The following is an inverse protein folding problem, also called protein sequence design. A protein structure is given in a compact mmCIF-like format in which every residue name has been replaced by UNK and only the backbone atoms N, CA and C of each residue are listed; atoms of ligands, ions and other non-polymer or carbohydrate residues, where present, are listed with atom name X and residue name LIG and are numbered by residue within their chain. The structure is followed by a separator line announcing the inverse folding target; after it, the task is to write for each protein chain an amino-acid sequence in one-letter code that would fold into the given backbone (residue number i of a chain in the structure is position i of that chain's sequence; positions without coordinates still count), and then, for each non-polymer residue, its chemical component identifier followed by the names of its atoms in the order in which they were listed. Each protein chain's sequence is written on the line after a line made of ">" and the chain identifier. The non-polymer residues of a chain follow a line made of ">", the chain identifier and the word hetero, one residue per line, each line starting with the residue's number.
data_IF_339316731450
#
_entry.id   IF_339316731450
#
_cell.length_a   1.000
_cell.length_b   1.000
_cell.length_c   1.000
_cell.angle_alpha   90.00
_cell.angle_beta   90.00
_cell.angle_gamma   90.00
#
_symmetry.space_group_name_H-M   'P 1'
#
loop_
_entity.id
_entity.type
_entity.pdbx_description
1 polymer ?
#
# COMPACT_ATOMS: atom_id res chain seq x y z
N UNK A 1 0.73 10.88 -25.19
CA UNK A 1 -0.37 9.93 -25.18
C UNK A 1 0.15 8.96 -25.09
N UNK A 2 0.01 7.66 -23.96
CA UNK A 2 0.21 6.05 -24.59
C UNK A 2 -0.81 5.27 -25.36
N UNK A 3 -0.55 4.75 -26.09
CA UNK A 3 -0.72 3.86 -26.91
C UNK A 3 -0.72 2.07 -26.44
N UNK A 4 -1.92 1.53 -27.14
CA UNK A 4 -2.14 0.69 -26.75
C UNK A 4 -2.31 -0.64 -28.27
N UNK A 5 -1.39 -1.28 -28.71
CA UNK A 5 -1.58 -2.07 -29.87
C UNK A 5 -2.88 -3.05 -29.80
N UNK A 6 -2.99 -3.75 -29.03
CA UNK A 6 -3.64 -5.19 -28.69
C UNK A 6 -4.27 -4.69 -27.30
N UNK A 7 -5.40 -5.05 -26.67
CA UNK A 7 -5.82 -5.87 -25.89
C UNK A 7 -6.30 -7.04 -25.66
N UNK A 8 -6.37 -7.53 -24.42
CA UNK A 8 -6.74 -9.06 -24.60
C UNK A 8 -7.14 -9.98 -23.26
N UNK A 9 -8.15 -10.04 -22.89
CA UNK A 9 -8.79 -10.83 -21.84
C UNK A 9 -8.44 -12.24 -21.71
N UNK A 10 -7.35 -12.58 -20.89
CA UNK A 10 -7.15 -14.12 -20.65
C UNK A 10 -8.22 -14.92 -20.19
N UNK A 11 -8.45 -16.29 -20.30
CA UNK A 11 -9.77 -16.75 -19.92
C UNK A 11 -8.67 -17.68 -18.58
N UNK A 12 -7.68 -17.10 -18.00
CA UNK A 12 -7.21 -18.41 -17.27
C UNK A 12 -5.74 -17.25 -16.69
N UNK A 13 -5.13 -17.88 -15.56
CA UNK A 13 -4.10 -17.08 -14.83
C UNK A 13 -2.66 -17.37 -15.86
N UNK A 14 -2.61 -18.66 -16.63
CA UNK A 14 -1.99 -19.16 -16.91
C UNK A 14 -1.62 -18.69 -18.58
N UNK A 15 -2.85 -18.51 -18.91
CA UNK A 15 -3.05 -17.91 -20.33
C UNK A 15 -2.38 -15.89 -19.89
N UNK A 16 -2.56 -15.49 -19.14
CA UNK A 16 -2.18 -14.36 -18.23
C UNK A 16 -0.54 -14.31 -18.27
N UNK A 17 -0.06 -15.37 -17.70
CA UNK A 17 0.95 -15.37 -17.74
C UNK A 17 2.04 -15.51 -19.03
N UNK A 18 1.45 -16.06 -19.15
CA UNK A 18 2.32 -16.88 -20.94
C UNK A 18 2.16 -15.37 -21.90
N UNK A 19 0.88 -14.44 -21.88
CA UNK A 19 0.97 -13.23 -22.67
C UNK A 19 1.50 -12.47 -22.34
N UNK A 20 1.98 -12.77 -20.40
CA UNK A 20 3.11 -11.27 -19.90
C UNK A 20 4.59 -11.91 -20.26
N UNK A 21 4.79 -13.20 -20.36
CA UNK A 21 5.84 -14.03 -20.77
C UNK A 21 6.56 -13.34 -22.27
N UNK A 22 6.09 -13.49 -22.72
CA UNK A 22 6.06 -13.53 -24.39
C UNK A 22 6.61 -12.04 -24.94
N UNK A 23 6.50 -11.00 -24.18
CA UNK A 23 7.13 -9.87 -24.47
C UNK A 23 6.94 -8.86 -22.96
N UNK A 24 8.11 -9.18 -22.22
CA UNK A 24 7.95 -8.49 -20.78
C UNK A 24 8.47 -7.05 -20.71
N UNK A 25 8.76 -6.33 -21.81
CA UNK A 25 9.14 -5.15 -21.95
C UNK A 25 7.92 -4.05 -22.44
N UNK A 26 6.56 -4.80 -23.55
CA UNK A 26 5.26 -4.01 -24.20
C UNK A 26 4.22 -4.54 -23.31
N UNK A 27 4.61 -5.63 -22.79
CA UNK A 27 3.28 -6.08 -22.46
C UNK A 27 2.96 -5.52 -20.91
N UNK A 28 1.49 -5.35 -20.66
CA UNK A 28 1.38 -4.51 -19.43
C UNK A 28 0.12 -5.33 -18.93
N UNK A 29 0.06 -5.67 -17.24
CA UNK A 29 -1.37 -6.24 -16.65
C UNK A 29 -1.79 -4.44 -16.54
N UNK A 30 -3.36 -4.55 -16.67
CA UNK A 30 -3.93 -3.10 -16.49
C UNK A 30 -4.43 -3.92 -15.07
N UNK A 31 -4.30 -2.63 -14.29
CA UNK A 31 -5.45 -2.53 -13.20
C UNK A 31 -6.22 -1.45 -13.68
N UNK A 32 -6.51 -0.20 -12.47
CA UNK A 32 -7.35 1.03 -12.94
C UNK A 32 -6.75 2.12 -14.17
N UNK A 33 -5.97 1.59 -14.59
CA UNK A 33 -5.28 2.39 -15.45
C UNK A 33 -5.25 3.93 -15.61
N UNK A 34 -4.99 4.30 -13.78
CA UNK A 34 -5.26 5.73 -13.06
C UNK A 34 -3.91 6.28 -13.70
N UNK A 35 -2.85 5.78 -13.49
CA UNK A 35 -1.07 6.27 -14.06
C UNK A 35 -1.12 6.22 -15.39
N UNK A 36 -1.05 4.78 -16.12
CA UNK A 36 -1.07 4.55 -17.27
C UNK A 36 -1.43 5.52 -18.12
N UNK A 37 -2.69 5.41 -17.88
CA UNK A 37 -2.80 6.73 -18.62
C UNK A 37 -2.15 8.33 -19.06
N UNK A 38 -1.85 8.33 -18.03
CA UNK A 38 -0.87 9.75 -17.65
C UNK A 38 0.48 9.39 -18.53
N UNK A 39 0.73 8.33 -18.60
CA UNK A 39 2.23 8.05 -19.07
C UNK A 39 2.65 8.22 -20.73
N UNK A 40 3.48 7.81 -21.43
CA UNK A 40 3.81 7.93 -22.87
C UNK A 40 4.45 6.49 -23.40
N UNK A 41 3.78 5.65 -22.60
CA UNK A 41 4.57 4.24 -23.16
C UNK A 41 3.88 3.78 -24.22
N UNK A 42 4.55 3.37 -25.02
CA UNK A 42 3.84 2.15 -26.24
C UNK A 42 3.52 0.43 -25.87
N UNK A 43 2.60 0.68 -25.40
CA UNK A 43 2.27 -0.79 -25.05
C UNK A 43 1.91 -1.73 -26.48
N UNK A 44 2.48 -3.09 -26.64
CA UNK A 44 2.28 -3.90 -27.36
C UNK A 44 0.92 -4.56 -26.92
N UNK A 45 0.78 -4.88 -25.95
CA UNK A 45 0.14 -5.99 -25.10
C UNK A 45 -0.81 -5.27 -24.19
N UNK A 46 -2.14 -4.94 -23.72
CA UNK A 46 -2.60 -4.89 -22.64
C UNK A 46 -3.57 -6.10 -22.33
N UNK A 47 -2.90 -6.12 -21.01
CA UNK A 47 -3.73 -7.54 -20.38
C UNK A 47 -4.50 -7.31 -19.10
N UNK A 48 -6.06 -7.71 -19.64
CA UNK A 48 -6.87 -7.23 -18.44
C UNK A 48 -7.06 -8.65 -17.62
N UNK A 49 -7.07 -8.21 -16.24
CA UNK A 49 -7.60 -9.53 -15.56
C UNK A 49 -9.30 -9.70 -14.92
N UNK A 50 -9.91 -8.54 -15.24
CA UNK A 50 -10.95 -8.69 -15.02
C UNK A 50 -11.90 -9.77 -14.90
N UNK A 51 -11.75 -10.79 -15.98
CA UNK A 51 -12.15 -12.10 -16.38
C UNK A 51 -11.96 -12.84 -15.26
N UNK A 52 -11.03 -12.68 -14.01
CA UNK A 52 -9.87 -14.16 -13.49
C UNK A 52 -10.42 -13.71 -12.06
N UNK A 53 -11.40 -12.94 -11.58
CA UNK A 53 -12.03 -13.39 -10.57
C UNK A 53 -11.51 -12.71 -9.01
N UNK A 54 -10.06 -11.84 -9.33
CA UNK A 54 -9.50 -11.39 -8.74
C UNK A 54 -10.11 -10.37 -7.79
N UNK A 55 -11.44 -10.00 -7.89
CA UNK A 55 -11.70 -8.53 -7.14
C UNK A 55 -12.69 -9.03 -6.07
N UNK A 56 -12.12 -10.27 -5.20
CA UNK A 56 -13.02 -10.58 -3.97
C UNK A 56 -12.31 -9.91 -3.10
N UNK A 57 -13.14 -9.49 -1.70
CA UNK A 57 -12.53 -9.28 -0.54
C UNK A 57 -13.04 -10.58 0.21
N UNK A 58 -12.16 -11.32 0.79
CA UNK A 58 -12.55 -12.78 1.81
C UNK A 58 -11.56 -12.07 2.80
N UNK A 59 -12.16 -13.36 3.70
CA UNK A 59 -12.19 -13.66 4.96
C UNK A 59 -12.18 -15.07 5.25
N UNK A 60 -10.74 -15.44 5.09
CA UNK A 60 -9.98 -17.52 5.39
C UNK A 60 -9.30 -17.78 6.10
N UNK A 61 -9.21 -18.76 6.68
CA UNK A 61 -8.03 -19.25 7.15
C UNK A 61 -7.22 -18.14 8.45
N UNK A 62 -8.10 -17.43 8.84
CA UNK A 62 -7.40 -16.79 9.20
C UNK A 62 -6.77 -15.47 8.70
N UNK A 63 -7.30 -15.46 7.55
CA UNK A 63 -6.25 -13.77 6.76
C UNK A 63 -7.97 -13.48 5.94
N UNK A 64 -7.55 -11.46 6.26
CA UNK A 64 -7.87 -10.94 5.43
C UNK A 64 -7.49 -11.09 3.88
N UNK A 65 -8.09 -11.48 2.72
CA UNK A 65 -7.69 -11.44 1.86
C UNK A 65 -8.42 -10.51 0.72
N UNK A 66 -7.28 -9.44 0.19
CA UNK A 66 -7.66 -8.66 -0.75
C UNK A 66 -7.03 -9.03 -2.25
N UNK A 67 -7.93 -9.15 -3.24
CA UNK A 67 -8.09 -9.60 -4.73
C UNK A 67 -7.38 -8.71 -4.94
N UNK A 68 -6.46 -8.35 -6.49
CA UNK A 68 -5.17 -7.82 -6.69
C UNK A 68 -6.21 -6.53 -7.57
N UNK A 69 -7.39 -7.23 -7.98
CA UNK A 69 -8.56 -6.75 -8.94
C UNK A 69 -9.50 -5.76 -8.30
N UNK A 70 -9.59 -5.86 -6.50
CA UNK A 70 -10.17 -4.94 -5.46
C UNK A 70 -9.77 -3.29 -5.83
N UNK A 71 -11.17 -2.64 -6.06
CA UNK A 71 -11.27 -1.40 -6.32
C UNK A 71 -10.32 -1.13 -4.96
N UNK A 72 -9.91 0.34 -4.99
CA UNK A 72 -9.88 1.19 -3.81
C UNK A 72 -11.21 1.73 -2.94
N UNK A 73 -12.14 2.25 -3.66
CA UNK A 73 -13.67 1.77 -3.10
C UNK A 73 -14.13 0.69 -2.40
N UNK A 74 -14.10 -0.55 -2.93
CA UNK A 74 -14.65 -1.41 -2.49
C UNK A 74 -13.91 -1.87 -0.78
N UNK A 75 -12.38 -1.25 -1.05
CA UNK A 75 -11.63 -1.32 0.05
C UNK A 75 -12.01 0.02 1.20
N UNK A 76 -12.32 0.72 0.91
CA UNK A 76 -13.02 1.97 1.76
C UNK A 76 -14.42 1.45 2.90
N UNK A 77 -15.39 0.80 2.13
CA UNK A 77 -16.06 0.36 2.31
C UNK A 77 -17.21 -1.41 2.68
N UNK A 78 -16.45 -1.94 2.12
CA UNK A 78 -16.38 -3.32 2.37
C UNK A 78 -16.39 -3.37 3.94
N UNK A 79 -17.81 -4.27 4.33
CA UNK A 79 -17.49 -4.42 6.38
C UNK A 79 -16.67 -5.58 6.65
N UNK A 80 -15.75 -6.16 5.81
CA UNK A 80 -14.66 -7.39 6.02
C UNK A 80 -13.56 -6.82 6.72
N UNK A 81 -13.51 -5.35 5.77
CA UNK A 81 -12.20 -3.99 5.68
C UNK A 81 -12.48 -3.37 7.02
N UNK A 82 -13.08 -2.52 7.20
CA UNK A 82 -13.57 -1.57 7.90
C UNK A 82 -14.30 -1.79 9.24
N UNK A 83 -14.10 -3.19 9.65
CA UNK A 83 -14.36 -4.35 11.05
C UNK A 83 -12.90 -4.62 11.81
N UNK A 84 -11.86 -4.55 10.66
CA UNK A 84 -10.36 -4.98 11.23
C UNK A 84 -9.51 -3.32 11.25
N UNK A 85 -8.87 -4.07 11.96
CA UNK A 85 -7.58 -3.57 12.30
C UNK A 85 -7.98 -1.55 12.26
N UNK A 86 -8.77 -1.40 13.48
CA UNK A 86 -9.51 -0.23 13.71
C UNK A 86 -9.70 0.81 12.19
N UNK A 87 -9.97 -0.39 11.30
CA UNK A 87 -10.76 0.79 10.25
C UNK A 87 -9.50 1.21 9.60
N UNK A 88 -8.02 0.72 9.92
CA UNK A 88 -6.97 1.91 9.16
C UNK A 88 -7.08 1.85 7.65
N UNK A 89 -7.31 0.69 6.68
CA UNK A 89 -7.37 0.66 5.46
C UNK A 89 -8.33 1.30 4.41
N UNK A 90 -9.69 1.32 4.52
CA UNK A 90 -10.75 2.60 4.91
C UNK A 90 -9.93 3.79 4.98
N UNK A 91 -9.70 4.12 5.97
CA UNK A 91 -8.76 5.43 6.51
C UNK A 91 -7.78 5.73 5.57
N UNK A 92 -6.98 5.09 5.40
CA UNK A 92 -5.53 5.45 4.46
C UNK A 92 -6.13 5.78 2.39
N UNK A 93 -7.28 4.96 2.02
CA UNK A 93 -7.40 5.05 1.15
C UNK A 93 -9.01 6.04 0.64
N UNK A 94 -9.56 6.65 1.76
CA UNK A 94 -10.45 7.92 1.78
C UNK A 94 -10.15 9.17 1.04
N UNK A 95 -8.92 9.29 1.79
CA UNK A 95 -8.01 10.67 1.15
C UNK A 95 -7.61 10.79 -0.62
N UNK A 96 -7.60 9.29 -1.23
CA UNK A 96 -7.04 9.25 -2.67
C UNK A 96 -8.06 10.03 -3.52
N UNK A 97 -7.73 11.03 -3.72
CA UNK A 97 -8.41 11.83 -4.77
C UNK A 97 -10.01 11.49 -4.72
N UNK A 98 -10.46 10.85 -5.29
CA UNK A 98 -12.26 11.28 -5.12
C UNK A 98 -12.66 9.64 -5.53
N UNK A 99 -14.52 9.54 -5.05
CA UNK A 99 -14.96 7.78 -5.60
C UNK A 99 -14.77 7.43 -6.55
N UNK A 100 -15.08 8.55 -8.19
CA UNK A 100 -15.00 8.06 -9.08
C UNK A 100 -13.34 7.09 -9.34
N UNK A 101 -12.37 8.11 -8.40
CA UNK A 101 -10.99 7.55 -9.22
C UNK A 101 -10.16 6.46 -8.46
N UNK A 102 -11.40 6.09 -6.96
CA UNK A 102 -11.42 5.08 -6.19
C UNK A 102 -12.08 3.94 -6.77
N UNK A 103 -12.98 4.36 -7.59
CA UNK A 103 -14.04 2.91 -8.55
C UNK A 103 -13.16 2.25 -9.44
N UNK A 104 -11.85 3.00 -9.78
CA UNK A 104 -10.85 2.58 -10.45
C UNK A 104 -9.34 2.53 -10.45
N UNK A 105 -8.92 2.62 -9.32
CA UNK A 105 -7.49 2.20 -8.80
C UNK A 105 -8.21 1.02 -7.93
N UNK A 106 -6.64 0.44 -8.37
CA UNK A 106 -7.39 -0.81 -7.89
C UNK A 106 -6.21 -1.27 -6.96
N UNK A 107 -6.12 -2.42 -5.97
CA UNK A 107 -5.01 -2.93 -4.81
C UNK A 107 -3.87 -3.20 -5.14
N UNK A 108 -3.95 -4.54 -6.52
CA UNK A 108 -3.06 -4.33 -7.15
C UNK A 108 -2.04 -3.35 -7.96
N UNK A 109 -2.68 -2.11 -8.64
CA UNK A 109 -2.47 -1.39 -9.38
C UNK A 109 -1.68 -0.80 -8.06
N UNK A 110 -2.35 -0.43 -7.00
CA UNK A 110 -1.23 0.57 -6.00
C UNK A 110 -0.01 -0.13 -5.42
N UNK A 111 -0.20 -1.39 -5.27
CA UNK A 111 1.06 -2.27 -4.56
C UNK A 111 2.10 -2.60 -5.51
N UNK A 112 1.73 -3.00 -6.99
CA UNK A 112 2.11 -3.68 -7.45
C UNK A 112 3.65 -2.84 -8.08
N UNK A 113 2.92 -1.37 -8.39
CA UNK A 113 3.27 -0.18 -9.16
C UNK A 113 4.78 0.62 -7.97
N UNK A 114 4.39 0.17 -7.02
CA UNK A 114 5.41 0.50 -5.39
C UNK A 114 5.50 2.01 -5.71
N UNK A 115 4.98 2.77 -6.09
CA UNK A 115 5.04 4.18 -6.20
C UNK A 115 5.20 4.92 -4.57
N UNK A 116 5.78 5.89 -4.50
CA UNK A 116 6.60 6.10 -3.52
C UNK A 116 5.46 7.14 -2.17
N UNK A 117 4.48 7.45 -3.25
CA UNK A 117 3.16 8.36 -2.45
C UNK A 117 2.02 6.97 -2.20
N UNK A 118 2.16 6.09 -2.61
CA UNK A 118 1.10 5.18 -2.04
C UNK A 118 0.55 4.89 -0.21
N UNK A 119 -0.70 5.14 -0.18
CA UNK A 119 -1.17 5.52 0.75
C UNK A 119 -1.44 3.87 1.85
N UNK A 120 -2.00 3.27 0.88
CA UNK A 120 -2.36 1.66 1.01
C UNK A 120 -0.84 0.87 1.03
N UNK A 121 0.16 1.13 0.41
CA UNK A 121 1.60 0.71 0.93
C UNK A 121 1.67 0.99 2.22
N UNK A 122 2.10 2.20 2.56
CA UNK A 122 2.07 2.53 3.62
C UNK A 122 1.58 1.73 4.89
N UNK A 123 0.22 1.92 5.28
CA UNK A 123 -0.70 0.92 6.08
C UNK A 123 -0.55 -0.50 5.86
N UNK A 124 -0.48 -1.17 4.79
CA UNK A 124 -0.09 -2.78 4.35
C UNK A 124 1.28 -3.25 5.62
N UNK A 125 2.24 -2.12 4.70
CA UNK A 125 3.32 -2.39 5.47
C UNK A 125 3.49 -2.88 7.07
N UNK A 126 2.60 -1.67 7.48
CA UNK A 126 2.45 -1.77 9.23
C UNK A 126 1.59 -2.70 9.63
N UNK A 127 0.90 -3.21 8.84
CA UNK A 127 0.06 -4.52 9.13
C UNK A 127 0.63 -5.75 8.37
N UNK A 128 2.11 -5.87 8.69
CA UNK A 128 2.55 -6.67 7.92
C UNK A 128 2.02 -8.11 7.01
N UNK A 129 1.78 -7.09 5.80
CA UNK A 129 1.14 -7.80 5.03
C UNK A 129 1.69 -8.44 4.10
N UNK A 130 1.45 -9.57 3.17
CA UNK A 130 1.99 -11.04 2.42
C UNK A 130 1.55 -10.53 1.01
N UNK A 131 2.25 -10.56 0.14
CA UNK A 131 1.77 -10.58 -1.66
C UNK A 131 1.49 -12.19 -1.68
N UNK A 132 1.12 -12.01 -2.49
CA UNK A 132 0.32 -13.53 -3.68
C UNK A 132 0.68 -13.23 -4.46
N UNK A 133 2.04 -13.90 -5.47
CA UNK A 133 2.02 -13.77 -6.58
C UNK A 133 2.29 -15.31 -7.30
N UNK A 134 1.76 -15.05 -8.87
CA UNK A 134 1.56 -16.50 -9.33
C UNK A 134 2.36 -17.01 -9.46
N UNK A 135 3.70 -16.63 -10.51
CA UNK A 135 5.08 -17.51 -10.09
C UNK A 135 5.49 -17.28 -9.12
N UNK A 136 5.74 -16.10 -7.99
CA UNK A 136 6.98 -16.24 -7.50
C UNK A 136 5.81 -16.50 -5.65
N UNK A 137 5.14 -16.92 -5.60
CA UNK A 137 4.19 -17.25 -4.54
C UNK A 137 3.86 -16.20 -3.54
N UNK A 138 4.35 -17.03 -2.32
CA UNK A 138 3.74 -15.67 -0.96
C UNK A 138 5.37 -15.33 -0.75
N UNK A 139 5.38 -13.92 -0.78
CA UNK A 139 6.44 -12.78 -0.12
C UNK A 139 5.64 -11.87 0.50
N UNK A 140 6.71 -11.84 1.75
CA UNK A 140 6.08 -10.61 2.64
C UNK A 140 5.89 -9.24 1.80
N UNK A 141 5.53 -8.46 2.53
CA UNK A 141 5.32 -7.24 1.59
C UNK A 141 6.49 -6.04 1.58
N UNK A 142 7.14 -6.07 2.67
CA UNK A 142 8.41 -5.63 2.72
C UNK A 142 9.55 -6.09 2.41
N UNK A 143 9.63 -7.24 2.06
CA UNK A 143 10.49 -7.94 0.80
C UNK A 143 10.18 -7.51 -0.46
N UNK A 144 9.11 -8.03 -0.99
CA UNK A 144 8.59 -7.10 -2.58
C UNK A 144 8.79 -5.83 -2.55
N UNK A 145 8.77 -4.68 -1.29
CA UNK A 145 8.97 -3.54 -1.86
C UNK A 145 10.44 -3.12 -2.32
N UNK A 146 11.07 -3.65 -1.49
CA UNK A 146 12.89 -3.91 -1.38
C UNK A 146 12.91 -4.47 -2.99
N UNK A 147 12.57 -5.34 -3.31
CA UNK A 147 12.90 -5.82 -4.67
C UNK A 147 13.14 -4.84 -5.78
N UNK A 148 14.10 -5.67 -6.61
CA UNK A 148 14.10 -4.63 -8.15
C UNK A 148 12.99 -4.35 -8.83
N UNK A 149 12.65 -3.45 -9.36
CA UNK A 149 11.22 -2.90 -9.94
C UNK A 149 11.48 -3.79 -11.15
N UNK A 150 12.18 -4.56 -11.52
CA UNK A 150 11.77 -5.37 -12.74
C UNK A 150 11.23 -6.44 -12.48
N UNK A 151 10.09 -6.83 -11.96
CA UNK A 151 9.25 -7.74 -11.77
C UNK A 151 7.99 -8.19 -12.54
N UNK A 152 8.29 -9.48 -13.71
CA UNK A 152 7.44 -9.87 -14.52
C UNK A 152 6.61 -11.21 -14.33
N UNK A 153 5.89 -10.54 -12.77
CA UNK A 153 4.75 -11.30 -12.36
C UNK A 153 3.44 -11.21 -12.20
N UNK A 154 2.40 -11.81 -11.93
CA UNK A 154 0.92 -11.69 -11.39
C UNK A 154 0.77 -11.65 -10.33
N UNK A 155 0.73 -10.35 -9.47
CA UNK A 155 0.03 -10.31 -8.44
C UNK A 155 -1.51 -11.04 -8.00
N UNK A 156 -1.69 -11.88 -7.50
CA UNK A 156 -3.28 -12.25 -7.17
C UNK A 156 -3.71 -11.43 -6.20
N UNK A 157 -3.23 -11.24 -4.72
CA UNK A 157 -4.05 -10.91 -3.50
C UNK A 157 -2.57 -10.22 -2.75
N UNK A 158 -2.97 -9.53 -1.95
CA UNK A 158 -2.67 -9.68 -0.39
C UNK A 158 -3.30 -10.25 0.75
N UNK A 159 -2.94 -10.64 1.64
CA UNK A 159 -3.03 -11.19 2.38
C UNK A 159 -2.55 -10.72 3.92
N UNK A 160 -3.38 -10.21 4.83
CA UNK A 160 -3.21 -9.94 6.34
C UNK A 160 -3.69 -10.70 7.33
N UNK A 161 -2.78 -10.95 8.53
CA UNK A 161 -3.08 -11.92 8.87
C UNK A 161 -4.59 -10.86 10.44
N UNK A 162 -5.69 -12.09 10.30
CA UNK A 162 -6.49 -11.21 11.02
C UNK A 162 -6.08 -12.00 12.52
N UNK A 163 -5.32 -11.24 13.03
CA UNK A 163 -4.59 -11.51 14.67
C UNK A 163 -5.64 -10.66 15.44
N UNK A 164 -5.96 -9.37 15.22
CA UNK A 164 -6.70 -8.64 16.14
C UNK A 164 -6.02 -7.67 16.59
N UNK A 165 -4.64 -6.98 15.61
CA UNK A 165 -3.91 -5.74 15.78
C UNK A 165 -4.73 -4.79 16.10
N UNK A 166 -3.86 -3.49 16.43
CA UNK A 166 -4.44 -2.43 16.68
C UNK A 166 -3.58 -1.66 15.41
N UNK A 167 -4.63 -0.49 14.37
CA UNK A 167 -3.31 -0.02 13.96
C UNK A 167 -4.06 1.15 13.86
N UNK A 168 -2.95 2.66 13.32
CA UNK A 168 -3.67 3.95 12.98
C UNK A 168 -2.55 4.20 12.09
N UNK A 169 -3.38 5.41 11.11
CA UNK A 169 -2.71 5.80 9.37
C UNK A 169 -2.99 7.23 10.08
N UNK A 170 -1.59 8.17 9.91
CA UNK A 170 -1.52 9.70 9.83
C UNK A 170 -1.14 10.04 8.77
N UNK A 171 -1.70 11.03 8.04
CA UNK A 171 -0.69 12.06 6.76
C UNK A 171 -1.61 13.37 6.92
N UNK A 172 -0.51 13.81 6.08
CA UNK A 172 -0.28 15.41 5.46
C UNK A 172 -0.39 16.12 4.43
N UNK A 173 -1.44 16.51 3.93
CA UNK A 173 -1.35 16.94 2.93
C UNK A 173 -2.06 18.27 2.33
N UNK A 174 -1.50 18.70 1.35
CA UNK A 174 -1.72 20.51 0.82
C UNK A 174 -2.96 20.59 0.52
N UNK A 175 -3.65 20.09 0.07
CA UNK A 175 -5.20 19.69 -0.12
C UNK A 175 -5.80 18.48 0.11
N UNK A 176 -7.33 18.45 0.32
CA UNK A 176 -8.09 16.92 0.31
C UNK A 176 -7.90 16.05 -0.18
N UNK A 177 -7.14 15.95 -1.66
CA UNK A 177 -7.63 15.37 -2.90
C UNK A 177 -6.05 15.48 -3.43
N UNK A 178 -4.99 15.99 -2.71
CA UNK A 178 -3.47 15.84 -3.19
C UNK A 178 -2.64 14.39 -2.43
N UNK A 179 -1.60 14.35 -3.52
CA UNK A 179 -0.98 13.39 -2.87
C UNK A 179 -0.44 13.26 -1.32
N UNK A 180 -0.22 12.91 -0.34
CA UNK A 180 0.42 12.47 0.68
C UNK A 180 2.12 13.37 0.73
N UNK A 181 2.04 14.52 1.21
CA UNK A 181 3.28 15.12 1.69
C UNK A 181 4.33 14.27 2.21
N UNK A 182 3.38 13.76 3.41
CA UNK A 182 4.25 12.32 4.37
C UNK A 182 3.30 11.60 4.85
N UNK A 183 3.39 10.10 5.35
CA UNK A 183 2.51 9.29 5.74
C UNK A 183 2.78 8.77 6.88
N UNK A 184 2.35 7.79 7.99
CA UNK A 184 2.57 7.13 8.87
C UNK A 184 1.73 5.83 8.99
N UNK A 185 2.36 5.00 9.11
CA UNK A 185 1.45 3.57 9.77
C UNK A 185 1.67 3.04 11.17
N UNK A 186 1.08 2.81 11.98
CA UNK A 186 0.90 2.10 13.51
C UNK A 186 0.13 0.90 13.31
N UNK A 187 0.98 -0.53 13.92
CA UNK A 187 0.09 -1.30 14.42
C UNK A 187 0.98 -1.96 15.31
N UNK A 188 -0.23 -2.51 16.45
CA UNK A 188 0.14 -3.08 18.13
C UNK A 188 -0.64 -4.56 17.99
N UNK A 189 0.22 -5.44 17.83
CA UNK A 189 -0.46 -6.84 18.33
C UNK A 189 0.73 -6.93 19.85
N UNK A 190 -0.24 -7.31 20.92
CA UNK A 190 0.15 -8.14 22.08
C UNK A 190 1.18 -7.25 22.82
N UNK A 191 1.50 -6.04 22.44
CA UNK A 191 2.54 -4.89 22.52
C UNK A 191 3.96 -4.80 21.77
N UNK A 192 3.84 -5.90 21.00
CA UNK A 192 4.54 -5.71 19.61
C UNK A 192 4.27 -4.71 18.54
N UNK A 193 4.92 -3.44 18.28
CA UNK A 193 4.43 -2.73 17.13
C UNK A 193 5.24 -3.00 16.06
N UNK A 194 4.67 -2.34 15.18
CA UNK A 194 5.23 -2.43 13.76
C UNK A 194 5.04 -0.40 13.26
N UNK A 195 6.26 -0.09 12.75
CA UNK A 195 5.98 1.31 12.48
C UNK A 195 6.07 1.57 10.64
N UNK A 196 5.51 2.11 10.16
CA UNK A 196 6.10 2.21 8.59
C UNK A 196 5.84 4.08 8.19
N UNK A 197 6.85 4.19 7.41
CA UNK A 197 6.52 5.63 6.72
C UNK A 197 6.58 5.71 5.55
N UNK A 198 5.52 6.31 4.34
CA UNK A 198 5.29 6.43 3.24
C UNK A 198 5.48 8.10 3.14
N UNK A 199 5.94 8.54 1.24
CA UNK A 199 5.47 9.70 0.83
C UNK A 199 7.11 10.68 1.08
N UNK A 200 7.94 10.07 1.45
CA UNK A 200 9.04 10.45 1.20
C UNK A 200 10.30 10.79 0.50
N UNK A 201 9.76 11.02 -0.74
CA UNK A 201 9.78 11.03 -2.01
C UNK A 201 10.95 9.59 -2.40
N UNK A 202 10.36 8.63 -1.62
CA UNK A 202 10.78 7.16 -2.46
C UNK A 202 9.39 6.16 -1.44
N UNK A 203 9.61 4.99 -1.64
CA UNK A 203 8.69 3.94 -1.30
C UNK A 203 8.88 4.10 0.18
N UNK A 204 7.17 3.57 0.12
CA UNK A 204 7.21 3.28 1.58
C UNK A 204 7.89 2.08 2.63
N UNK A 205 8.58 2.28 3.51
CA UNK A 205 9.23 1.27 4.61
C UNK A 205 9.19 0.94 5.79
N UNK A 206 8.94 0.20 6.38
CA UNK A 206 9.16 -0.18 7.86
C UNK A 206 10.09 1.20 8.31
N UNK A 207 9.82 1.51 9.86
CA UNK A 207 11.04 2.24 10.39
C UNK A 207 11.48 1.05 11.59
N UNK A 208 12.41 0.42 11.65
CA UNK A 208 12.79 -0.91 12.85
C UNK A 208 12.89 0.47 14.44
N UNK A 209 13.98 1.64 14.05
CA UNK A 209 14.06 1.94 15.32
C UNK A 209 12.65 2.60 16.35
N UNK A 210 12.04 3.21 15.76
CA UNK A 210 10.64 3.99 15.92
C UNK A 210 10.24 2.93 16.73
N UNK A 211 9.88 1.00 15.72
CA UNK A 211 9.26 0.21 16.35
C UNK A 211 10.07 -0.27 18.13
N UNK A 212 11.50 -0.48 17.95
CA UNK A 212 11.90 -1.19 18.71
C UNK A 212 11.65 0.14 20.35
N UNK A 213 11.83 1.70 19.69
CA UNK A 213 11.00 2.72 20.88
C UNK A 213 10.14 2.40 21.52
N UNK A 214 8.88 1.40 20.91
CA UNK A 214 7.71 1.89 21.31
C UNK A 214 7.72 0.13 21.97
N UNK A 215 8.47 -0.90 21.42
CA UNK A 215 8.52 -2.16 22.14
C UNK A 215 8.80 -2.04 23.55
N UNK A 216 10.12 -0.93 23.45
CA UNK A 216 10.85 -1.15 24.92
C UNK A 216 10.11 -0.06 26.04
N UNK A 217 9.17 0.16 25.65
CA UNK A 217 8.02 1.30 26.45
C UNK A 217 8.31 2.79 26.30
N UNK A 218 9.52 3.17 25.55
CA UNK A 218 10.30 4.66 25.40
C UNK A 218 8.92 5.40 25.31
N UNK A 219 8.11 5.20 24.61
CA UNK A 219 6.45 6.01 24.15
C UNK A 219 6.87 6.51 22.92
N UNK A 220 5.59 7.51 22.59
CA UNK A 220 5.21 8.04 21.19
C UNK A 220 6.16 8.65 21.02
N UNK A 221 6.58 9.79 21.86
CA UNK A 221 7.64 10.79 21.49
C UNK A 221 8.57 10.23 21.14
N UNK A 222 9.33 9.32 21.29
CA UNK A 222 10.78 8.38 21.52
C UNK A 222 10.46 8.30 19.81
N UNK A 223 9.52 7.28 19.64
CA UNK A 223 9.36 6.52 18.06
C UNK A 223 9.24 7.37 17.01
N UNK A 224 8.86 8.39 17.60
CA UNK A 224 8.35 9.86 16.80
C UNK A 224 10.06 10.12 15.80
N UNK A 225 10.71 10.50 17.17
CA UNK A 225 12.29 11.41 16.74
C UNK A 225 13.16 9.89 16.16
N UNK A 226 12.81 8.79 16.79
CA UNK A 226 13.47 7.66 16.02
C UNK A 226 13.27 7.66 14.31
N UNK A 227 12.04 7.62 13.85
CA UNK A 227 11.34 7.90 12.90
C UNK A 227 12.43 8.80 11.68
N UNK A 228 12.05 10.13 12.36
CA UNK A 228 12.95 11.34 11.81
C UNK A 228 14.19 10.91 11.72
N UNK A 229 14.91 10.50 12.62
CA UNK A 229 16.36 10.24 12.18
C UNK A 229 16.70 9.13 11.66
N UNK A 230 16.09 7.74 11.57
CA UNK A 230 16.53 6.75 11.15
C UNK A 230 16.75 6.93 8.95
N UNK A 231 15.61 7.67 8.81
CA UNK A 231 14.87 7.66 7.94
C UNK A 231 15.33 8.80 6.56
N UNK A 232 15.65 8.37 5.46
CA UNK A 232 15.93 9.34 4.57
C UNK A 232 14.78 10.25 3.92
N UNK A 233 14.68 10.95 4.07
CA UNK A 233 13.83 12.13 3.24
C UNK A 233 14.25 13.08 2.34
N UNK A 234 13.10 12.65 0.94
CA UNK A 234 13.53 13.65 -0.14
C UNK A 234 12.77 15.10 -0.14
N UNK A 235 13.49 15.88 -1.52
CA UNK A 235 12.64 17.23 -1.89
C UNK A 235 11.71 17.01 -3.28
N UNK A 236 10.79 17.60 -3.13
CA UNK A 236 10.20 17.79 -4.24
C UNK A 236 9.07 18.71 -4.20
N UNK A 237 8.17 18.98 -5.14
CA UNK A 237 7.17 20.61 -5.44
C UNK A 237 6.23 20.42 -4.27
N UNK A 238 6.29 19.31 -3.35
CA UNK A 238 5.23 19.11 -2.58
C UNK A 238 6.34 19.62 -0.75
N UNK A 239 7.47 19.42 -0.53
CA UNK A 239 8.02 20.00 0.85
C UNK A 239 9.20 19.41 0.47
N UNK A 240 9.88 20.35 1.09
CA UNK A 240 11.58 20.38 1.55
C UNK A 240 11.68 18.89 2.24
N UNK A 241 13.00 18.40 2.38
CA UNK A 241 13.75 17.17 3.37
C UNK A 241 13.74 17.18 4.90
N UNK A 242 13.61 18.87 4.98
CA UNK A 242 13.47 19.14 6.21
C UNK A 242 12.08 18.88 7.69
N UNK A 243 11.33 19.08 6.51
CA UNK A 243 9.93 19.52 6.88
C UNK A 243 9.32 17.89 6.93
N UNK A 244 9.50 17.02 5.74
CA UNK A 244 8.89 15.83 5.96
C UNK A 244 9.67 15.20 7.56
N UNK A 245 11.13 15.61 7.20
CA UNK A 245 11.91 14.78 8.97
C UNK A 245 10.97 15.30 10.09
N UNK A 246 10.42 16.76 10.24
CA UNK A 246 9.67 17.71 11.64
C UNK A 246 8.31 16.28 10.94
N UNK A 247 7.75 16.21 10.08
CA UNK A 247 6.53 15.53 9.83
C UNK A 247 6.51 14.38 10.48
N UNK A 248 7.55 13.40 10.39
CA UNK A 248 7.91 12.09 10.23
C UNK A 248 7.97 11.68 12.11
N UNK A 249 8.25 12.72 12.52
CA UNK A 249 8.05 12.80 14.13
C UNK A 249 7.04 12.80 14.47
N UNK A 250 6.10 13.74 14.09
CA UNK A 250 5.00 14.25 14.42
C UNK A 250 3.94 12.96 14.04
N UNK A 251 3.60 12.57 12.65
CA UNK A 251 2.70 11.52 12.47
C UNK A 251 2.72 10.58 12.77
N UNK A 252 3.98 9.73 13.06
CA UNK A 252 4.52 8.76 13.99
C UNK A 252 3.63 8.90 15.17
N UNK A 253 4.38 9.78 16.07
CA UNK A 253 3.70 9.67 17.45
C UNK A 253 2.57 10.04 17.47
N UNK A 254 1.44 11.14 16.48
CA UNK A 254 0.02 11.07 16.49
C UNK A 254 -0.47 9.61 16.38
N UNK A 255 0.25 8.85 15.31
CA UNK A 255 -0.19 7.32 15.10
C UNK A 255 -0.31 6.28 16.29
N UNK A 256 0.96 6.62 17.30
CA UNK A 256 1.49 5.71 18.19
C UNK A 256 0.66 5.96 18.90
N UNK A 257 -0.28 7.32 19.87
CA UNK A 257 -1.16 7.76 20.88
C UNK A 257 -2.56 7.33 20.01
N UNK A 258 -2.98 7.55 19.16
CA UNK A 258 -3.83 7.11 18.77
C UNK A 258 -3.92 5.50 18.70
N UNK A 259 -3.44 4.67 18.63
CA UNK A 259 -3.41 3.34 18.56
C UNK A 259 -3.21 3.13 20.10
N UNK A 260 -2.94 4.02 20.86
CA UNK A 260 -2.85 3.49 22.73
C UNK A 260 -4.48 3.67 23.15
N UNK A 261 -4.45 5.18 22.42
CA UNK A 261 -5.70 5.31 23.77
C UNK A 261 -6.93 4.64 23.55
N UNK A 262 -7.14 4.02 22.75
CA UNK A 262 -8.76 3.36 22.24
C UNK A 262 -8.28 1.83 22.92
N UNK A 263 -7.26 1.65 24.13
CA UNK A 263 -7.38 0.86 24.81
C UNK A 263 -8.15 1.07 26.10
N UNK A 264 -8.85 2.04 26.31
CA UNK A 264 -9.42 2.77 27.60
C UNK A 264 -10.96 2.55 27.58
N UNK A 265 -11.71 1.86 26.54
CA UNK A 265 -12.85 1.72 26.51
C UNK A 265 -13.24 0.13 26.70
#
# INVERSE_FOLDING_TARGET
>A
MFTIKSYVFPETLEEADELLQRDTRTSVILGGCCWLKMGRRRISRAIDLTRLGLDQIDVKDGYLELGASVTLHQLETHPAVTSRFDGILGECVSHIVGVPFRNCATVGGSVFSRFGFSDLTCALLSLDATVVLYRGGELPLAEFMASPIAFNDILLKVRIKDDGRRAAYQSVRRSTTDFPTLAAAVSCLNGQWTVSVGARPARAVRCESAAACLNEGKGAAAAGQAAAEELTYGTDLRAGADYRKKLAAVLVRRASEQCMEENKG
#
